data_IF_408770374408
#
_entry.id   IF_408770374408
#
_cell.length_a   1.000
_cell.length_b   1.000
_cell.length_c   1.000
_cell.angle_alpha   90.00
_cell.angle_beta   90.00
_cell.angle_gamma   90.00
#
_symmetry.space_group_name_H-M   'P 1'
#
loop_
_entity.id
_entity.type
_entity.pdbx_description
1 polymer ?
#
# COMPACT_ATOMS: atom_id res chain seq x y z
N UNK A 1 29.88 12.21 -29.83
CA UNK A 1 29.80 12.53 -28.19
C UNK A 1 29.15 10.80 -27.70
N UNK A 2 29.59 10.05 -27.25
CA UNK A 2 28.91 8.84 -26.63
C UNK A 2 27.65 9.42 -25.87
N UNK A 3 26.53 8.23 -26.28
CA UNK A 3 25.20 8.79 -25.96
C UNK A 3 25.49 8.35 -24.21
N UNK A 4 25.79 8.74 -23.33
CA UNK A 4 25.28 8.27 -22.03
C UNK A 4 24.14 7.50 -21.34
N UNK A 5 24.14 6.95 -21.54
CA UNK A 5 22.91 5.75 -21.67
C UNK A 5 22.54 6.22 -19.73
N UNK A 6 21.51 6.45 -19.12
CA UNK A 6 20.62 6.44 -17.58
C UNK A 6 20.87 5.41 -17.19
N UNK A 7 21.27 5.24 -16.26
CA UNK A 7 21.60 4.23 -15.41
C UNK A 7 19.75 3.95 -14.50
N UNK A 8 18.85 2.50 -14.95
CA UNK A 8 17.93 2.38 -14.68
C UNK A 8 18.39 2.29 -12.78
N UNK A 9 18.49 3.37 -12.29
CA UNK A 9 18.23 3.02 -10.88
C UNK A 9 16.69 2.70 -10.63
N UNK A 10 16.49 1.55 -9.82
CA UNK A 10 15.25 1.37 -9.62
C UNK A 10 14.67 1.81 -8.24
N UNK A 11 13.94 2.85 -8.73
CA UNK A 11 13.28 3.41 -7.63
C UNK A 11 12.57 3.28 -6.95
N UNK A 12 13.03 2.09 -5.79
CA UNK A 12 11.67 1.36 -4.81
C UNK A 12 10.96 2.46 -4.49
N UNK A 13 9.52 2.10 -4.84
CA UNK A 13 7.89 2.86 -4.25
C UNK A 13 8.24 3.60 -2.86
N UNK A 14 8.49 5.17 -2.74
CA UNK A 14 8.89 5.97 -1.31
C UNK A 14 7.02 5.66 -0.55
N UNK A 15 6.91 4.94 0.34
CA UNK A 15 5.85 4.38 1.04
C UNK A 15 5.57 5.28 2.27
N UNK A 16 6.00 6.03 2.22
CA UNK A 16 5.85 7.40 3.14
C UNK A 16 4.64 7.85 3.16
N UNK A 17 4.43 7.87 4.60
CA UNK A 17 2.92 8.62 4.85
C UNK A 17 2.66 9.67 4.15
N UNK A 18 3.23 11.17 3.92
CA UNK A 18 3.08 12.20 2.71
C UNK A 18 2.87 11.55 1.42
N UNK A 19 3.46 10.49 0.89
CA UNK A 19 2.98 9.47 -0.46
C UNK A 19 1.82 8.90 -0.85
N UNK A 20 0.98 8.61 0.25
CA UNK A 20 -0.35 8.53 0.84
C UNK A 20 -1.56 9.31 0.33
N UNK A 21 -2.45 9.52 -0.62
CA UNK A 21 -3.34 10.29 -0.84
C UNK A 21 -4.53 9.74 -0.20
N UNK A 22 -4.74 10.80 0.75
CA UNK A 22 -6.31 10.79 1.21
C UNK A 22 -7.50 11.17 0.29
N UNK A 23 -8.58 10.39 0.57
CA UNK A 23 -9.60 10.05 -0.73
C UNK A 23 -10.89 10.04 0.37
N UNK A 24 -11.77 10.03 0.44
CA UNK A 24 -13.64 9.80 0.91
C UNK A 24 -13.08 8.29 1.46
N UNK A 25 -12.84 7.27 0.10
CA UNK A 25 -12.52 5.92 0.75
C UNK A 25 -11.97 5.23 1.44
N UNK A 26 -10.95 6.13 1.94
CA UNK A 26 -9.76 6.02 2.97
C UNK A 26 -9.41 6.57 3.88
N UNK A 27 -10.18 7.31 4.31
CA UNK A 27 -10.23 8.94 5.16
C UNK A 27 -10.48 8.33 6.78
N UNK A 28 -10.76 7.51 7.21
CA UNK A 28 -10.83 6.86 8.41
C UNK A 28 -9.87 5.84 8.49
N UNK A 29 -9.30 5.26 8.01
CA UNK A 29 -8.59 4.13 8.21
C UNK A 29 -7.22 5.12 8.29
N UNK A 30 -7.00 6.10 7.48
CA UNK A 30 -6.00 7.14 7.59
C UNK A 30 -5.93 8.14 8.82
N UNK A 31 -7.22 8.64 9.01
CA UNK A 31 -7.13 9.28 10.30
C UNK A 31 -6.70 8.68 11.70
N UNK A 32 -7.23 7.18 11.52
CA UNK A 32 -7.05 6.21 12.59
C UNK A 32 -5.34 5.75 12.72
N UNK A 33 -4.89 5.23 11.48
CA UNK A 33 -2.89 5.58 11.67
C UNK A 33 -2.50 6.33 11.89
N UNK A 34 -3.29 7.86 11.82
CA UNK A 34 -2.77 8.94 12.00
C UNK A 34 -2.68 9.80 13.73
N UNK A 35 -3.80 8.98 14.34
CA UNK A 35 -4.08 9.27 15.37
C UNK A 35 -2.77 8.61 16.30
N UNK A 36 -2.36 8.08 16.27
CA UNK A 36 -0.56 6.97 16.75
C UNK A 36 0.06 7.95 17.38
N UNK A 37 0.49 7.62 18.86
CA UNK A 37 0.19 6.82 19.68
C UNK A 37 -1.42 6.55 20.68
N UNK A 38 -1.85 7.52 20.07
CA UNK A 38 -2.97 7.70 21.14
C UNK A 38 -4.25 7.12 20.16
N UNK A 39 -4.13 5.64 20.00
CA UNK A 39 -5.04 4.48 19.76
C UNK A 39 -5.87 4.14 20.47
N UNK A 40 -6.76 3.90 20.85
CA UNK A 40 -7.90 3.57 21.38
C UNK A 40 -8.61 2.46 21.90
N UNK A 41 -7.68 1.32 21.00
CA UNK A 41 -7.60 -0.14 21.41
C UNK A 41 -5.86 -0.71 20.98
N UNK A 42 -5.63 -1.67 21.27
CA UNK A 42 -4.14 -2.32 21.41
C UNK A 42 -4.30 -2.58 20.12
N UNK A 43 -5.27 -3.01 19.35
CA UNK A 43 -5.10 -4.05 17.97
C UNK A 43 -6.43 -3.57 17.11
N UNK A 44 -6.31 -3.14 15.96
CA UNK A 44 -6.87 -2.81 14.95
C UNK A 44 -6.81 -3.70 13.44
N UNK A 45 -7.35 -3.36 12.67
CA UNK A 45 -7.29 -4.01 10.87
C UNK A 45 -7.43 -2.69 10.13
N UNK A 46 -6.76 -3.41 9.04
CA UNK A 46 -7.18 -2.36 7.67
C UNK A 46 -7.63 -3.90 6.97
N UNK A 47 -8.45 -3.62 6.13
CA UNK A 47 -9.01 -4.07 4.99
C UNK A 47 -9.05 -3.53 4.07
N UNK A 48 -9.19 -4.75 2.97
CA UNK A 48 -10.44 -4.22 1.42
C UNK A 48 -9.40 -4.72 0.25
N UNK A 49 -9.43 -5.17 -0.77
CA UNK A 49 -9.01 -5.68 -1.96
C UNK A 49 -7.51 -5.46 -2.25
N UNK A 50 -6.90 -6.45 -3.22
CA UNK A 50 -5.71 -5.91 -3.25
C UNK A 50 -5.46 -4.62 -3.82
N UNK A 51 -4.34 -3.91 -4.01
CA UNK A 51 -3.90 -2.47 -4.68
C UNK A 51 -4.67 -1.52 -3.48
N UNK A 52 -5.27 -1.80 -2.86
CA UNK A 52 -6.02 -0.41 -1.93
C UNK A 52 -4.95 -0.10 -1.21
N UNK A 53 -3.99 -0.05 -0.90
CA UNK A 53 -3.11 0.89 0.19
C UNK A 53 -2.57 0.52 1.40
N UNK A 54 -3.17 -1.01 1.49
CA UNK A 54 -3.11 -1.50 2.97
C UNK A 54 -1.40 -1.46 3.07
N UNK A 55 -0.84 -1.83 2.54
CA UNK A 55 0.65 -2.05 3.05
C UNK A 55 1.65 -0.68 2.84
N UNK A 56 1.02 0.35 1.90
CA UNK A 56 1.75 1.41 2.07
C UNK A 56 1.85 2.34 3.76
N UNK A 57 -0.01 1.89 3.69
CA UNK A 57 -0.49 2.11 5.43
C UNK A 57 0.36 1.82 6.02
N UNK A 58 0.80 0.38 6.34
CA UNK A 58 1.04 -0.45 7.05
C UNK A 58 2.69 0.13 7.14
N UNK A 59 3.10 0.53 6.43
CA UNK A 59 4.60 0.66 5.89
C UNK A 59 5.10 2.47 6.38
N UNK A 60 4.15 3.23 6.07
CA UNK A 60 4.23 4.06 7.17
C UNK A 60 3.79 4.18 8.61
N UNK A 61 2.97 3.65 8.45
CA UNK A 61 2.81 3.63 10.38
C UNK A 61 4.07 2.49 10.89
N UNK A 62 4.42 1.99 10.51
CA UNK A 62 5.83 1.13 11.00
C UNK A 62 7.09 2.16 11.10
N UNK A 63 7.08 2.68 10.13
CA UNK A 63 8.00 4.13 10.34
C UNK A 63 8.12 4.94 11.54
N UNK A 64 6.52 5.35 11.73
CA UNK A 64 6.18 6.10 12.62
C UNK A 64 6.59 5.31 14.11
N UNK A 65 5.78 4.10 14.13
CA UNK A 65 5.50 3.31 15.52
C UNK A 65 6.76 3.00 15.48
N UNK A 66 8.02 2.41 15.16
CA UNK A 66 9.20 1.84 14.95
C UNK A 66 8.63 0.28 14.96
N UNK A 67 7.44 0.16 14.31
CA UNK A 67 7.06 -1.49 14.02
C UNK A 67 7.36 -2.37 13.55
N UNK A 68 7.79 -3.56 13.36
CA UNK A 68 8.12 -5.04 12.84
C UNK A 68 6.87 -5.01 12.28
N UNK A 69 6.91 -5.28 10.85
CA UNK A 69 6.20 -5.48 9.90
C UNK A 69 6.63 -7.29 9.48
N UNK A 70 5.69 -8.13 9.77
CA UNK A 70 5.43 -9.64 9.63
C UNK A 70 4.52 -9.96 8.43
N UNK A 71 4.96 -10.77 7.90
CA UNK A 71 3.94 -11.84 6.84
C UNK A 71 3.41 -12.78 7.32
N UNK A 72 1.78 -13.03 7.32
CA UNK A 72 1.09 -13.74 7.93
C UNK A 72 1.76 -15.20 7.48
N UNK A 73 2.02 -15.43 6.37
CA UNK A 73 2.36 -17.31 5.66
C UNK A 73 3.79 -17.76 6.38
N UNK A 74 4.46 -16.67 6.73
CA UNK A 74 5.79 -17.05 7.48
C UNK A 74 6.09 -16.96 9.02
N UNK A 75 4.61 -16.50 9.12
CA UNK A 75 4.21 -16.35 10.94
C UNK A 75 4.83 -17.52 11.12
N UNK A 76 5.64 -17.71 12.77
CA UNK A 76 5.88 -18.44 13.70
C UNK A 76 5.66 -18.10 14.89
N UNK A 77 5.19 -19.13 15.50
CA UNK A 77 5.32 -18.78 17.49
C UNK A 77 6.22 -18.69 17.94
N UNK A 78 7.71 -18.38 17.82
CA UNK A 78 9.31 -18.00 18.26
C UNK A 78 8.99 -16.87 17.81
N UNK A 79 8.71 -16.24 16.44
CA UNK A 79 8.52 -14.92 15.88
C UNK A 79 7.71 -13.72 17.58
N UNK A 80 6.53 -14.10 17.50
CA UNK A 80 6.15 -13.47 18.37
C UNK A 80 6.48 -13.68 20.46
N UNK A 81 7.53 -14.89 20.61
CA UNK A 81 8.47 -14.78 21.57
C UNK A 81 9.50 -13.73 21.76
N UNK A 82 10.19 -13.46 20.31
CA UNK A 82 11.25 -13.03 20.41
C UNK A 82 10.92 -11.57 20.93
N UNK A 83 9.65 -10.66 20.48
CA UNK A 83 9.49 -9.28 20.70
C UNK A 83 9.94 -8.70 22.02
N UNK A 84 10.44 -7.74 21.71
CA UNK A 84 10.85 -6.71 23.39
C UNK A 84 9.35 -6.21 23.58
N UNK A 85 8.92 -6.33 25.01
CA UNK A 85 8.08 -6.00 25.43
C UNK A 85 7.42 -4.61 25.19
N UNK A 86 6.05 -4.22 24.24
CA UNK A 86 5.71 -2.59 24.28
C UNK A 86 6.14 -3.06 23.01
N UNK A 87 6.40 -3.28 21.84
CA UNK A 87 6.91 -3.18 20.69
C UNK A 87 5.74 -3.07 19.59
N UNK A 88 5.70 -2.29 19.12
CA UNK A 88 4.82 -2.01 17.98
C UNK A 88 5.03 -3.18 16.32
N UNK A 89 3.73 -4.14 16.84
CA UNK A 89 4.17 -5.21 15.10
C UNK A 89 2.93 -4.94 14.20
N UNK A 90 3.09 -4.88 13.06
CA UNK A 90 2.14 -5.28 11.72
C UNK A 90 2.22 -6.70 11.41
N UNK A 91 1.00 -7.22 11.24
CA UNK A 91 1.07 -8.71 9.89
C UNK A 91 -0.23 -8.00 9.21
N UNK A 92 0.91 -8.80 8.07
CA UNK A 92 0.01 -8.38 6.47
C UNK A 92 -0.83 -9.54 6.04
N UNK A 93 -1.60 -9.83 5.78
CA UNK A 93 -2.03 -11.13 4.74
C UNK A 93 -2.82 -11.85 5.95
N UNK A 94 -3.18 -11.99 6.61
CA UNK A 94 -3.63 -12.70 7.86
C UNK A 94 -4.29 -13.70 7.40
N UNK A 95 -5.48 -13.68 6.22
CA UNK A 95 -5.96 -14.88 5.73
C UNK A 95 -5.41 -15.67 4.81
N UNK A 96 -3.79 -15.43 4.52
CA UNK A 96 -2.72 -15.97 4.53
C UNK A 96 -1.73 -16.82 5.38
N UNK A 97 -2.55 -17.07 6.18
CA UNK A 97 -1.84 -17.80 7.60
C UNK A 97 -2.02 -19.33 7.75
N UNK A 98 -0.84 -19.89 7.88
CA UNK A 98 -0.93 -21.71 7.67
C UNK A 98 -1.66 -21.96 9.60
N UNK A 99 -1.53 -21.21 10.77
CA UNK A 99 -1.78 -21.51 12.20
C UNK A 99 -1.95 -20.09 12.71
N UNK A 100 -2.99 -20.62 12.86
CA UNK A 100 -3.37 -19.86 14.25
C UNK A 100 -2.73 -19.77 15.48
N UNK A 101 -2.05 -20.41 15.98
CA UNK A 101 -1.31 -20.17 17.90
C UNK A 101 -0.09 -18.89 17.45
N UNK A 102 0.00 -18.82 16.27
CA UNK A 102 1.18 -17.76 15.89
C UNK A 102 0.78 -16.56 16.06
N UNK A 103 -0.56 -16.41 15.44
CA UNK A 103 -1.10 -15.13 15.08
C UNK A 103 -1.48 -14.71 16.63
N UNK A 104 -2.46 -15.83 16.99
CA UNK A 104 -2.66 -15.52 18.72
C UNK A 104 -1.81 -15.41 19.98
N UNK A 105 -0.30 -15.86 19.71
CA UNK A 105 0.66 -15.72 20.58
C UNK A 105 0.65 -13.78 20.16
N UNK A 106 1.11 -13.03 19.50
CA UNK A 106 0.96 -11.54 18.93
C UNK A 106 -0.37 -11.39 19.52
N UNK A 107 -1.19 -11.22 19.68
CA UNK A 107 -2.76 -10.57 20.55
C UNK A 107 -2.12 -10.83 22.20
N UNK A 108 -1.21 -11.73 22.61
CA UNK A 108 -0.64 -11.52 24.17
C UNK A 108 -0.03 -10.92 24.00
N UNK A 109 0.87 -10.18 23.34
CA UNK A 109 2.09 -9.51 23.06
C UNK A 109 1.11 -8.25 23.74
N UNK A 110 2.33 -7.16 24.59
CA UNK A 110 1.54 -6.11 25.27
C UNK A 110 1.83 -4.63 24.07
N UNK A 111 2.48 -4.88 22.80
CA UNK A 111 2.38 -3.93 21.75
C UNK A 111 1.19 -3.96 21.08
N UNK A 112 1.53 -2.55 20.12
CA UNK A 112 0.28 -1.96 19.61
C UNK A 112 0.41 -3.46 18.23
N UNK A 113 -0.58 -3.44 17.69
CA UNK A 113 -0.97 -4.81 16.30
C UNK A 113 -1.84 -4.28 15.57
N UNK A 114 -1.12 -4.03 14.40
CA UNK A 114 -1.72 -3.73 12.82
C UNK A 114 -1.95 -5.32 12.42
N UNK A 115 -3.00 -5.42 12.01
CA UNK A 115 -3.29 -6.15 10.94
C UNK A 115 -3.57 -5.90 9.56
N UNK A 116 -3.66 -6.69 8.44
CA UNK A 116 -3.79 -6.87 7.18
C UNK A 116 -4.86 -8.01 6.70
N UNK A 117 -5.83 -7.96 5.78
CA UNK A 117 -6.38 -8.78 5.23
C UNK A 117 -7.68 -8.26 4.06
N UNK A 118 -8.03 -9.03 3.02
CA UNK A 118 -8.73 -8.87 2.17
C UNK A 118 -9.66 -8.32 2.58
N UNK A 119 -10.51 -9.33 3.49
CA UNK A 119 -12.46 -9.25 3.81
C UNK A 119 -12.04 -8.37 5.24
N UNK A 120 -13.34 -8.08 5.72
CA UNK A 120 -13.77 -7.81 7.32
C UNK A 120 -12.72 -9.12 8.42
N UNK A 121 -12.37 -7.82 9.15
CA UNK A 121 -12.11 -9.28 10.09
C UNK A 121 -12.81 -10.61 10.76
N UNK A 122 -14.20 -9.94 10.75
CA UNK A 122 -15.40 -10.83 11.24
C UNK A 122 -15.54 -12.14 10.17
N UNK A 123 -14.85 -11.72 8.93
CA UNK A 123 -15.13 -13.13 8.45
C UNK A 123 -13.56 -13.71 8.25
N UNK A 124 -12.52 -13.54 8.44
CA UNK A 124 -11.22 -14.09 8.82
C UNK A 124 -11.51 -16.01 9.16
N UNK A 125 -11.38 -16.42 8.99
CA UNK A 125 -11.52 -18.05 9.33
C UNK A 125 -10.70 -18.52 10.63
N UNK A 126 -11.10 -18.76 11.05
CA UNK A 126 -9.61 -19.27 12.67
C UNK A 126 -10.26 -20.85 13.10
N UNK A 127 -9.67 -21.50 13.57
CA UNK A 127 -9.37 -23.05 14.16
C UNK A 127 -9.52 -22.63 15.69
N UNK A 128 -9.28 -21.55 15.76
CA UNK A 128 -9.06 -21.30 17.15
C UNK A 128 -10.54 -20.30 17.84
N UNK A 129 -11.02 -21.42 18.55
CA UNK A 129 -12.24 -19.84 19.02
C UNK A 129 -11.92 -18.64 19.77
N UNK A 130 -10.91 -18.63 20.53
CA UNK A 130 -10.51 -17.26 21.19
C UNK A 130 -9.97 -16.46 19.94
N UNK A 131 -9.30 -16.80 19.17
CA UNK A 131 -8.65 -16.21 17.69
C UNK A 131 -9.89 -15.61 17.09
N UNK A 132 -10.96 -16.22 16.87
CA UNK A 132 -12.13 -15.92 16.22
C UNK A 132 -12.82 -14.62 17.11
N UNK A 133 -13.37 -14.84 18.38
CA UNK A 133 -13.46 -14.21 18.96
C UNK A 133 -13.01 -12.79 19.10
N UNK A 134 -11.31 -12.69 18.87
CA UNK A 134 -10.75 -11.45 19.15
C UNK A 134 -10.64 -10.61 17.30
N UNK A 135 -10.48 -11.60 16.33
CA UNK A 135 -11.08 -10.80 15.46
C UNK A 135 -12.05 -10.34 15.15
N UNK A 136 -13.67 -10.75 15.77
CA UNK A 136 -14.68 -10.07 16.09
C UNK A 136 -14.58 -8.73 16.66
N UNK A 137 -13.81 -8.48 17.43
CA UNK A 137 -13.79 -7.42 18.56
C UNK A 137 -12.81 -6.44 18.13
N UNK A 138 -11.75 -6.75 16.99
CA UNK A 138 -11.00 -5.48 16.20
C UNK A 138 -11.41 -4.52 15.92
N UNK A 139 -11.08 -3.44 15.93
CA UNK A 139 -11.68 -1.93 15.44
C UNK A 139 -10.94 -2.52 13.61
N UNK A 140 -11.75 -2.30 13.16
CA UNK A 140 -11.34 -2.56 11.33
C UNK A 140 -11.97 -1.25 10.28
N UNK A 141 -10.96 -1.09 9.70
CA UNK A 141 -11.08 0.19 8.66
C UNK A 141 -11.06 -0.63 7.74
N UNK A 142 -12.09 -0.34 6.26
CA UNK A 142 -11.79 -0.41 5.39
C UNK A 142 -10.78 0.58 4.32
N UNK A 143 -10.46 -0.10 3.25
CA UNK A 143 -9.96 0.23 2.22
C UNK A 143 -10.38 0.24 0.89
N UNK A 144 -11.01 0.81 0.12
CA UNK A 144 -11.40 0.46 -1.11
C UNK A 144 -10.82 0.58 -2.18
N UNK A 145 -11.10 -0.37 -3.18
CA UNK A 145 -10.51 0.10 -4.33
C UNK A 145 -10.13 1.54 -4.87
N UNK A 146 -9.44 2.21 -5.62
CA UNK A 146 -9.23 3.42 -5.46
C UNK A 146 -9.94 3.98 -6.66
N UNK A 147 -11.15 4.60 -6.41
CA UNK A 147 -11.61 5.71 -7.77
C UNK A 147 -10.83 6.43 -8.86
N UNK A 148 -11.77 6.65 -9.71
CA UNK A 148 -11.03 7.52 -10.63
C UNK A 148 -9.98 9.12 -10.43
N UNK A 149 -11.25 9.36 -9.24
CA UNK A 149 -10.39 10.65 -8.69
C UNK A 149 -9.16 10.82 -7.59
N UNK A 150 -8.94 9.40 -7.46
CA UNK A 150 -7.55 9.44 -6.17
C UNK A 150 -6.65 8.81 -7.22
N UNK A 151 -7.02 8.16 -8.11
CA UNK A 151 -6.02 7.52 -9.48
C UNK A 151 -5.70 8.63 -10.10
N UNK A 152 -6.42 9.55 -10.79
CA UNK A 152 -6.24 11.00 -10.66
C UNK A 152 -5.54 11.79 -10.60
N UNK A 153 -5.61 12.05 -8.96
CA UNK A 153 -4.77 12.48 -7.91
C UNK A 153 -3.41 12.55 -7.72
N UNK A 154 -3.41 10.91 -7.83
CA UNK A 154 -1.97 9.74 -7.33
C UNK A 154 -1.59 10.44 -8.83
N UNK A 155 -1.85 10.12 -10.12
CA UNK A 155 -1.11 10.68 -11.50
C UNK A 155 -0.24 11.87 -11.39
N UNK A 156 -0.95 12.72 -11.14
CA UNK A 156 -0.86 14.48 -11.07
C UNK A 156 0.73 14.28 -10.20
N UNK A 157 0.19 13.57 -8.62
CA UNK A 157 1.37 13.76 -7.84
C UNK A 157 2.55 12.93 -8.41
N UNK A 158 2.23 12.09 -8.94
CA UNK A 158 3.65 11.28 -8.90
C UNK A 158 4.28 11.53 -10.64
N UNK A 159 3.83 13.05 -11.54
CA UNK A 159 4.26 13.78 -12.56
C UNK A 159 4.79 14.93 -12.18
N UNK A 160 4.01 14.89 -11.14
CA UNK A 160 4.92 16.49 -10.23
C UNK A 160 5.88 16.16 -9.23
N UNK A 161 5.83 15.37 -8.51
CA UNK A 161 7.48 14.60 -7.07
C UNK A 161 8.34 14.57 -8.72
N UNK A 162 8.39 14.29 -10.16
CA UNK A 162 9.11 14.08 -11.05
C UNK A 162 9.58 15.35 -12.07
N UNK A 163 9.19 17.03 -11.75
CA UNK A 163 8.89 17.98 -11.79
C UNK A 163 8.10 17.30 -13.63
N UNK A 164 7.30 17.08 -13.82
CA UNK A 164 6.46 17.05 -15.32
C UNK A 164 5.34 17.72 -15.00
N UNK A 165 5.09 18.23 -16.18
CA UNK A 165 4.07 19.64 -16.20
C UNK A 165 3.35 18.28 -17.35
N UNK A 166 2.32 17.60 -16.85
CA UNK A 166 1.13 16.72 -17.66
C UNK A 166 -0.42 17.15 -17.28
N UNK A 167 -0.59 17.68 -18.54
CA UNK A 167 -2.48 18.38 -18.33
C UNK A 167 -3.08 17.51 -18.39
N UNK A 168 -4.40 18.02 -17.99
CA UNK A 168 -5.37 16.54 -17.25
C UNK A 168 -5.77 15.47 -18.45
N UNK A 169 -6.23 16.21 -19.61
CA UNK A 169 -6.22 15.33 -20.70
C UNK A 169 -5.52 14.09 -20.90
N UNK A 170 -4.21 14.19 -20.98
CA UNK A 170 -3.21 13.32 -20.91
C UNK A 170 -3.47 12.32 -19.96
N UNK A 171 -3.56 12.81 -18.45
CA UNK A 171 -3.66 12.23 -17.35
C UNK A 171 -4.74 11.13 -16.94
N UNK A 172 -6.20 11.44 -18.04
CA UNK A 172 -7.75 11.29 -18.54
C UNK A 172 -7.48 10.17 -19.38
N UNK A 173 -6.02 10.31 -20.48
CA UNK A 173 -5.87 9.19 -21.32
C UNK A 173 -5.21 7.91 -21.08
N UNK A 174 -4.32 8.36 -19.61
CA UNK A 174 -3.41 7.58 -19.47
C UNK A 174 -4.24 6.34 -18.42
N UNK A 175 -5.52 7.23 -17.49
CA UNK A 175 -6.14 6.09 -16.46
C UNK A 175 -6.92 5.03 -17.24
N UNK A 176 -7.95 5.75 -18.23
CA UNK A 176 -8.26 4.69 -19.25
C UNK A 176 -7.75 3.52 -20.34
N UNK A 177 -6.46 3.59 -20.07
CA UNK A 177 -5.94 2.73 -21.05
C UNK A 177 -5.05 2.03 -19.83
N UNK A 178 -4.67 2.08 -18.87
CA UNK A 178 -3.44 1.07 -17.70
C UNK A 178 -4.41 0.84 -17.05
N UNK A 179 -4.53 -0.22 -16.58
CA UNK A 179 -5.46 -1.39 -14.61
C UNK A 179 -5.65 -0.22 -13.94
N UNK A 180 -6.61 -0.04 -13.43
CA UNK A 180 -7.16 0.91 -12.33
C UNK A 180 -6.55 -0.07 -11.23
N UNK A 181 -5.23 0.57 -11.25
CA UNK A 181 -4.45 -0.09 -9.71
C UNK A 181 -3.44 1.15 -9.40
N UNK A 182 -3.10 1.49 -8.43
CA UNK A 182 -2.21 3.00 -7.99
C UNK A 182 -0.65 2.01 -8.16
N UNK A 183 -0.57 0.73 -8.51
CA UNK A 183 0.89 -0.10 -9.08
C UNK A 183 1.04 0.02 -10.46
N UNK A 184 0.00 -0.09 -11.47
CA UNK A 184 -0.26 0.38 -13.19
C UNK A 184 -0.33 1.85 -13.35
N UNK A 185 -0.32 2.83 -12.50
CA UNK A 185 -0.34 3.80 -12.26
C UNK A 185 1.47 4.30 -12.31
N UNK A 186 1.56 4.13 -11.22
CA UNK A 186 3.40 3.93 -11.11
C UNK A 186 4.16 3.66 -12.02
N UNK A 187 3.77 2.46 -12.59
CA UNK A 187 4.79 1.70 -13.48
C UNK A 187 4.61 2.59 -14.24
N UNK A 188 3.47 3.00 -14.90
CA UNK A 188 2.91 4.11 -16.14
C UNK A 188 3.94 5.15 -16.13
N UNK A 189 4.29 5.43 -15.21
CA UNK A 189 4.33 7.17 -14.86
C UNK A 189 6.35 7.07 -14.46
N UNK A 190 6.42 5.90 -14.20
CA UNK A 190 8.11 6.04 -14.27
C UNK A 190 8.48 5.49 -15.78
N UNK A 191 8.00 4.44 -16.69
CA UNK A 191 8.19 4.30 -17.85
C UNK A 191 8.11 6.28 -18.62
N UNK A 192 6.91 6.44 -18.58
CA UNK A 192 6.68 7.93 -19.23
C UNK A 192 7.95 9.24 -18.96
N UNK A 193 8.38 9.15 -17.54
CA UNK A 193 9.39 9.97 -17.17
C UNK A 193 10.98 9.37 -17.90
N UNK A 194 11.14 7.92 -17.93
CA UNK A 194 12.27 7.23 -18.37
C UNK A 194 12.24 7.74 -19.94
N UNK A 195 11.18 7.53 -20.71
CA UNK A 195 11.11 8.05 -22.06
C UNK A 195 11.15 9.02 -22.17
N UNK A 196 10.86 10.22 -21.66
CA UNK A 196 10.60 11.62 -21.62
C UNK A 196 12.29 12.28 -21.51
N UNK A 197 12.77 11.70 -20.62
CA UNK A 197 14.19 12.10 -20.45
C UNK A 197 14.89 11.51 -21.64
N UNK A 198 15.00 10.54 -21.59
CA UNK A 198 16.07 9.96 -22.70
C UNK A 198 15.46 10.07 -24.47
N UNK A 199 14.53 11.00 -24.68
CA UNK A 199 14.20 11.60 -26.37
C UNK A 199 13.77 12.66 -25.93
N UNK A 200 14.44 13.83 -24.73
CA UNK A 200 14.48 14.87 -23.92
C UNK A 200 13.37 15.64 -24.73
N UNK A 201 12.47 15.09 -24.57
CA UNK A 201 10.53 15.87 -25.11
C UNK A 201 9.39 15.81 -23.86
N UNK A 202 8.82 16.69 -23.63
CA UNK A 202 8.06 16.73 -22.51
C UNK A 202 7.19 15.40 -22.76
N UNK A 203 5.82 15.02 -21.68
CA UNK A 203 5.12 13.80 -22.21
C UNK A 203 3.82 14.52 -22.18
N UNK A 204 3.57 14.19 -23.30
CA UNK A 204 2.17 14.54 -24.32
C UNK A 204 1.58 13.26 -24.68
N UNK A 205 0.31 13.85 -25.48
CA UNK A 205 -0.70 12.61 -25.75
C UNK A 205 0.04 11.91 -26.86
N UNK A 206 0.68 12.14 -27.36
CA UNK A 206 1.29 11.31 -28.22
C UNK A 206 2.69 10.40 -27.42
N UNK A 207 3.66 10.70 -26.79
CA UNK A 207 4.52 9.90 -26.01
C UNK A 207 3.66 9.15 -25.54
N UNK A 208 2.70 8.95 -24.93
CA UNK A 208 1.56 8.43 -24.17
C UNK A 208 1.18 7.48 -24.89
N UNK A 209 0.75 7.66 -26.06
CA UNK A 209 -0.26 7.06 -27.15
C UNK A 209 1.03 6.03 -27.80
N UNK A 210 2.32 6.26 -27.74
CA UNK A 210 3.82 5.39 -28.54
C UNK A 210 3.96 4.26 -27.35
N UNK A 211 3.35 5.14 -25.80
CA UNK A 211 4.03 3.90 -24.61
C UNK A 211 3.19 2.76 -24.37
N UNK A 212 1.53 3.12 -24.66
CA UNK A 212 0.43 2.29 -24.57
C UNK A 212 0.61 1.31 -25.90
N UNK A 213 1.40 1.63 -27.09
CA UNK A 213 1.02 0.65 -27.89
C UNK A 213 2.28 -0.38 -28.00
N UNK A 214 3.40 0.48 -27.07
CA UNK A 214 4.56 -0.93 -26.99
C UNK A 214 3.98 -1.90 -25.70
N UNK A 215 3.15 -1.57 -24.36
CA UNK A 215 2.98 -2.41 -23.88
C UNK A 215 1.28 -2.90 -24.06
N UNK A 216 0.77 -2.92 -25.34
CA UNK A 216 0.06 -4.18 -25.45
C UNK A 216 -0.23 -5.00 -26.21
N UNK A 217 1.68 -5.53 -26.77
CA UNK A 217 2.21 -6.37 -27.59
C UNK A 217 2.50 -7.58 -26.75
N UNK A 218 2.03 -7.54 -25.44
CA UNK A 218 2.65 -8.72 -24.47
C UNK A 218 2.00 -9.66 -23.83
#
# INVERSE_FOLDING_TARGET
>A
VPAQLPLPLPTAPSLTRADFIVAPANAQAVAFIDSFPRWTAPAAALYGPPGSGKSHLVAAWAKAAGAIILNAATLEVRAAAALEPGRAVAVEDVELRDRDDALFALFQHPGPLLLTGREPPAAWKAQLPDLKSRFGALLAFPLWAPDDALLAALTRKLFTDRQLAVPDPVIMRILRSVERSPAAVRDFVARADARALAEKRPVTAALVADLLEEGGLS
#
